data_IF_452743701617
#
_entry.id   IF_452743701617
#
_cell.length_a   1.000
_cell.length_b   1.000
_cell.length_c   1.000
_cell.angle_alpha   90.00
_cell.angle_beta   90.00
_cell.angle_gamma   90.00
#
_symmetry.space_group_name_H-M   'P 1'
#
loop_
_entity.id
_entity.type
_entity.pdbx_description
1 polymer ?
#
# COMPACT_ATOMS: atom_id res chain seq x y z
N UNK A 1 82.40 -0.51 -3.95
CA UNK A 1 81.68 -1.51 -4.29
C UNK A 1 81.09 -2.33 -3.27
N UNK A 2 80.04 -2.55 -2.49
CA UNK A 2 79.23 -3.48 -2.12
C UNK A 2 79.50 -4.70 -1.66
N UNK A 3 79.12 -5.33 -0.64
CA UNK A 3 77.97 -5.09 0.13
C UNK A 3 77.73 -5.47 1.27
N UNK A 4 76.42 -5.06 1.98
CA UNK A 4 75.90 -5.60 3.21
C UNK A 4 74.60 -5.97 3.41
N UNK A 5 74.32 -7.06 3.77
CA UNK A 5 73.31 -8.00 4.05
C UNK A 5 72.31 -6.97 5.20
N UNK A 6 71.06 -6.82 5.02
CA UNK A 6 69.99 -6.63 5.73
C UNK A 6 68.98 -7.78 5.37
N UNK A 7 68.68 -8.32 6.88
CA UNK A 7 67.78 -9.10 7.18
C UNK A 7 66.62 -7.92 8.07
N UNK A 8 64.83 -8.18 7.23
CA UNK A 8 64.24 -7.10 7.64
C UNK A 8 63.33 -8.12 8.40
N UNK A 9 63.68 -8.58 9.42
CA UNK A 9 62.37 -9.13 10.33
C UNK A 9 60.98 -8.27 10.31
N UNK A 10 60.06 -9.09 9.33
CA UNK A 10 59.04 -7.95 9.40
C UNK A 10 57.57 -9.01 10.28
N UNK A 11 57.63 -8.44 11.56
CA UNK A 11 56.34 -9.08 12.71
C UNK A 11 55.26 -8.27 11.91
N UNK A 12 54.76 -9.38 11.60
CA UNK A 12 53.13 -9.13 11.04
C UNK A 12 52.56 -8.47 11.98
N UNK A 13 51.38 -8.00 12.43
CA UNK A 13 50.81 -7.53 13.31
C UNK A 13 49.26 -7.62 12.63
N UNK A 14 48.63 -8.32 13.08
CA UNK A 14 47.29 -9.20 12.98
C UNK A 14 46.31 -8.33 13.43
N UNK A 15 45.96 -7.30 11.83
CA UNK A 15 44.53 -6.31 12.79
C UNK A 15 43.79 -6.96 12.56
N UNK A 16 42.74 -7.58 13.51
CA UNK A 16 41.50 -8.28 13.33
C UNK A 16 40.84 -6.65 13.20
N UNK A 17 40.68 -6.83 11.79
CA UNK A 17 39.75 -5.91 11.24
C UNK A 17 37.96 -6.46 11.61
N UNK A 18 37.69 -6.18 12.31
CA UNK A 18 36.18 -6.57 12.73
C UNK A 18 35.70 -5.70 11.46
N UNK A 19 34.97 -6.21 10.30
CA UNK A 19 34.66 -5.65 9.40
C UNK A 19 33.13 -6.47 9.45
N UNK A 20 32.54 -5.23 10.66
CA UNK A 20 30.93 -4.79 10.77
C UNK A 20 30.79 -3.82 9.39
N UNK A 21 30.72 -4.82 8.59
CA UNK A 21 30.44 -3.90 7.43
C UNK A 21 28.48 -4.19 7.37
N UNK A 22 27.69 -2.58 8.14
CA UNK A 22 26.57 -3.14 7.64
C UNK A 22 26.47 -2.46 6.55
N UNK A 23 26.09 -3.69 6.01
CA UNK A 23 25.65 -2.86 4.87
C UNK A 23 23.76 -2.49 5.00
N UNK A 24 23.35 -1.44 4.49
CA UNK A 24 22.38 -0.83 4.18
C UNK A 24 21.61 -1.87 4.11
N UNK A 25 20.39 -1.96 4.77
CA UNK A 25 19.02 -2.92 4.63
C UNK A 25 18.39 -1.99 3.22
N UNK A 26 17.96 -3.87 2.61
CA UNK A 26 17.71 -4.16 1.56
C UNK A 26 16.58 -2.93 1.02
N UNK A 27 15.89 -2.36 2.42
CA UNK A 27 14.84 -2.00 1.76
C UNK A 27 14.52 -0.55 2.09
N UNK A 28 15.68 0.18 1.59
CA UNK A 28 15.25 1.85 1.40
C UNK A 28 15.11 1.62 -0.56
N UNK A 29 13.52 1.70 -0.60
CA UNK A 29 12.81 1.99 -1.78
C UNK A 29 14.00 2.42 -2.77
N UNK A 30 14.51 2.31 -3.98
CA UNK A 30 15.07 3.69 -5.27
C UNK A 30 16.17 4.09 -4.64
N UNK A 31 17.01 3.70 -3.69
CA UNK A 31 18.19 4.29 -3.19
C UNK A 31 19.17 3.76 -3.95
N UNK A 32 19.51 2.66 -4.57
CA UNK A 32 20.38 2.35 -5.58
C UNK A 32 20.47 2.46 -7.07
N UNK A 33 19.37 3.49 -7.33
CA UNK A 33 19.31 4.11 -8.72
C UNK A 33 19.38 2.73 -9.59
N UNK A 34 18.82 1.46 -8.79
CA UNK A 34 18.41 0.30 -9.94
C UNK A 34 16.61 0.30 -10.33
N UNK A 35 16.35 0.04 -11.36
CA UNK A 35 15.09 -0.20 -11.40
C UNK A 35 14.43 -1.17 -11.15
N UNK A 36 13.07 -1.13 -10.24
CA UNK A 36 13.02 -2.06 -9.43
C UNK A 36 12.58 -3.06 -10.36
N UNK A 37 12.14 -4.47 -9.90
CA UNK A 37 12.13 -5.55 -11.30
C UNK A 37 10.39 -5.55 -11.38
N UNK A 38 9.30 -4.97 -10.36
CA UNK A 38 8.01 -5.09 -10.56
C UNK A 38 7.71 -4.09 -11.62
N UNK A 39 8.72 -2.70 -11.61
CA UNK A 39 8.00 -1.27 -12.40
C UNK A 39 8.86 -1.73 -14.07
N UNK A 40 9.54 -2.90 -13.83
CA UNK A 40 10.20 -2.96 -15.24
C UNK A 40 8.91 -3.76 -15.65
N UNK A 41 8.90 -4.98 -15.63
CA UNK A 41 7.61 -5.88 -15.83
C UNK A 41 6.18 -5.00 -15.33
N UNK A 42 5.49 -3.85 -15.07
CA UNK A 42 4.90 -3.27 -15.30
C UNK A 42 4.99 -2.62 -16.85
N UNK A 43 6.11 -1.89 -16.85
CA UNK A 43 6.13 -1.34 -18.54
C UNK A 43 6.27 -2.20 -19.42
N UNK A 44 6.04 -3.36 -19.16
CA UNK A 44 6.15 -4.55 -20.49
C UNK A 44 4.26 -4.42 -20.52
N UNK A 45 3.32 -3.98 -19.84
CA UNK A 45 2.20 -4.41 -19.64
C UNK A 45 1.41 -3.42 -20.31
N UNK A 46 1.70 -2.58 -19.23
CA UNK A 46 0.75 -1.12 -19.23
C UNK A 46 1.16 -0.33 -20.93
N UNK A 47 -0.53 -0.07 -21.24
CA UNK A 47 -0.50 0.65 -22.68
C UNK A 47 -0.60 2.04 -21.89
N UNK A 48 -0.88 2.32 -20.97
CA UNK A 48 -0.26 3.77 -20.38
C UNK A 48 0.53 3.79 -19.52
N UNK A 49 2.01 3.99 -19.79
CA UNK A 49 2.98 3.47 -18.95
C UNK A 49 3.35 5.71 -18.44
N UNK A 50 2.45 6.66 -18.30
CA UNK A 50 2.33 7.82 -18.02
C UNK A 50 2.25 8.06 -16.63
N UNK A 51 0.98 6.64 -16.26
CA UNK A 51 0.34 6.64 -15.09
C UNK A 51 1.54 6.54 -14.10
N UNK A 52 1.73 7.53 -12.70
CA UNK A 52 2.21 7.64 -11.57
C UNK A 52 2.47 6.38 -10.86
N UNK A 53 3.00 5.55 -11.15
CA UNK A 53 2.48 4.19 -10.82
C UNK A 53 2.67 4.30 -9.42
N UNK A 54 3.97 4.44 -8.63
CA UNK A 54 4.27 5.05 -7.48
C UNK A 54 3.53 5.37 -6.27
N UNK A 55 2.17 6.15 -6.94
CA UNK A 55 1.59 7.03 -5.66
C UNK A 55 -0.05 5.84 -5.89
N UNK A 56 -0.08 4.88 -6.18
CA UNK A 56 -0.77 4.34 -6.27
C UNK A 56 -1.27 3.69 -5.14
N UNK A 57 -2.72 4.29 -4.67
CA UNK A 57 -3.19 3.61 -3.43
C UNK A 57 -3.86 2.36 -2.97
N UNK A 58 -4.35 1.99 -2.30
CA UNK A 58 -3.28 2.19 -0.71
C UNK A 58 -1.94 1.77 -1.01
N UNK A 59 -0.70 2.53 -0.38
CA UNK A 59 1.02 2.42 -0.34
C UNK A 59 0.90 2.94 1.03
N UNK A 60 1.35 2.31 2.38
CA UNK A 60 2.14 2.57 3.44
C UNK A 60 3.22 3.68 3.08
N UNK A 61 2.58 4.41 3.46
CA UNK A 61 3.82 6.04 3.20
C UNK A 61 4.06 6.61 4.49
N UNK A 62 5.26 6.41 4.69
CA UNK A 62 5.85 7.14 5.99
C UNK A 62 6.40 8.42 5.90
N UNK A 63 5.81 9.22 6.95
CA UNK A 63 6.24 10.94 6.47
C UNK A 63 7.66 10.76 7.00
N UNK A 64 8.08 11.95 6.54
CA UNK A 64 10.10 12.40 6.52
C UNK A 64 10.20 13.41 7.14
N UNK A 65 8.79 14.31 7.55
CA UNK A 65 9.08 15.46 8.11
C UNK A 65 8.89 15.02 9.89
N UNK A 66 9.90 16.12 10.18
CA UNK A 66 10.21 15.89 11.84
C UNK A 66 8.88 16.93 12.99
N UNK A 67 7.53 17.44 11.62
CA UNK A 67 6.94 18.39 12.61
C UNK A 67 6.21 18.24 13.88
N UNK A 68 6.07 18.37 14.80
CA UNK A 68 5.22 18.24 15.99
C UNK A 68 3.95 17.15 15.73
N UNK A 69 3.58 16.58 16.35
CA UNK A 69 2.41 16.14 16.44
C UNK A 69 2.03 16.09 17.79
N UNK A 70 0.59 15.66 17.54
CA UNK A 70 -0.33 15.89 19.13
C UNK A 70 -1.18 14.70 19.24
N UNK A 71 -1.29 14.13 20.24
CA UNK A 71 -2.17 13.42 20.47
C UNK A 71 -3.26 13.36 21.81
N UNK A 72 -4.51 13.41 21.39
CA UNK A 72 -5.46 13.16 22.88
C UNK A 72 -5.40 12.20 23.79
N UNK A 73 -5.36 11.99 24.78
CA UNK A 73 -5.55 10.33 25.50
C UNK A 73 -6.80 9.98 25.70
N UNK A 74 -7.04 8.94 24.81
CA UNK A 74 -7.72 7.90 24.82
C UNK A 74 -8.15 6.53 25.34
N UNK A 75 -6.92 6.74 26.07
CA UNK A 75 -6.54 5.26 26.68
C UNK A 75 -6.81 5.11 28.57
N UNK A 76 -6.64 6.64 28.93
CA UNK A 76 -6.55 6.58 30.52
C UNK A 76 -4.86 7.07 31.08
N UNK A 77 -3.69 6.82 29.94
CA UNK A 77 -2.65 6.89 30.47
C UNK A 77 -2.05 7.65 31.19
N UNK A 78 -2.61 8.49 30.93
CA UNK A 78 -2.32 10.29 31.59
C UNK A 78 -1.02 10.58 31.74
N UNK A 79 0.05 10.73 32.87
CA UNK A 79 0.85 10.86 32.66
C UNK A 79 1.94 9.68 32.62
N UNK A 80 1.12 8.43 32.90
CA UNK A 80 2.03 7.25 33.09
C UNK A 80 2.78 7.10 31.09
N UNK A 81 2.07 8.01 30.45
CA UNK A 81 2.69 7.49 29.25
C UNK A 81 4.07 8.08 29.27
N UNK A 82 4.73 9.26 30.43
CA UNK A 82 5.81 9.55 30.35
C UNK A 82 6.99 8.43 30.92
N UNK A 83 6.43 7.20 31.38
CA UNK A 83 7.26 6.08 31.79
C UNK A 83 6.89 4.72 30.57
N UNK A 84 5.71 4.65 29.81
CA UNK A 84 5.70 3.34 29.81
C UNK A 84 5.75 4.13 27.99
N UNK A 85 5.54 5.36 27.52
CA UNK A 85 5.52 5.90 26.09
C UNK A 85 3.84 6.15 26.21
N UNK A 86 3.21 6.70 24.68
CA UNK A 86 2.04 5.82 24.10
C UNK A 86 1.95 4.81 23.59
N UNK A 87 1.26 4.10 24.33
CA UNK A 87 0.54 2.40 23.89
C UNK A 87 0.21 2.46 23.13
N UNK A 88 -0.12 1.62 21.98
CA UNK A 88 -1.25 1.24 21.14
C UNK A 88 -2.21 0.58 22.05
N UNK A 89 -3.68 0.29 21.08
CA UNK A 89 -4.59 -0.36 22.31
C UNK A 89 -4.27 -1.91 22.23
N UNK A 90 -3.84 -2.56 21.39
CA UNK A 90 -3.27 -3.70 20.67
C UNK A 90 -2.76 -4.25 22.54
N UNK A 91 -1.49 -3.69 22.99
CA UNK A 91 -0.92 -3.22 24.32
C UNK A 91 -1.54 -4.14 26.09
N UNK A 92 -2.83 -4.05 25.88
CA UNK A 92 -3.91 -4.40 26.92
C UNK A 92 -4.64 -5.96 26.37
N UNK A 93 -4.39 -6.80 25.31
CA UNK A 93 -4.39 -7.58 24.65
C UNK A 93 -3.41 -9.02 24.57
N UNK A 94 -3.87 -9.97 24.38
CA UNK A 94 -2.91 -10.80 24.04
C UNK A 94 -2.47 -11.31 22.94
N UNK A 95 -1.28 -11.30 22.62
CA UNK A 95 -0.61 -11.24 21.27
C UNK A 95 -1.56 -11.48 19.76
N UNK A 96 -1.86 -12.55 19.98
CA UNK A 96 -2.91 -13.75 18.76
C UNK A 96 -3.81 -12.68 18.41
N UNK A 97 -4.45 -11.71 18.94
CA UNK A 97 -5.94 -10.88 19.27
C UNK A 97 -5.43 -9.36 18.45
N UNK A 98 -4.25 -9.16 18.74
CA UNK A 98 -3.84 -8.11 17.83
C UNK A 98 -4.28 -7.79 16.15
N UNK A 99 -4.51 -6.58 16.22
CA UNK A 99 -5.01 -6.05 14.92
C UNK A 99 -3.61 -5.24 14.34
N UNK A 100 -3.39 -5.46 13.43
CA UNK A 100 -2.46 -5.19 12.22
C UNK A 100 -2.89 -4.71 11.43
N UNK A 101 -4.04 -4.70 10.76
CA UNK A 101 -4.50 -4.16 9.79
C UNK A 101 -4.87 -2.50 9.61
N UNK A 102 -3.68 -1.59 8.87
CA UNK A 102 -3.49 -0.34 9.10
C UNK A 102 -5.06 0.07 8.38
N UNK A 103 -5.28 -0.40 7.34
CA UNK A 103 -6.21 -0.23 6.72
C UNK A 103 -8.03 0.02 7.74
N UNK A 104 -8.09 -1.10 9.05
CA UNK A 104 -9.31 -1.14 9.67
C UNK A 104 -8.39 -0.25 10.97
N UNK A 105 -7.41 0.48 10.98
CA UNK A 105 -6.89 1.11 11.99
C UNK A 105 -7.74 2.36 11.68
N UNK A 106 -8.97 3.22 12.22
CA UNK A 106 -9.21 4.24 12.49
C UNK A 106 -9.77 4.24 13.70
N UNK A 107 -10.59 5.99 13.84
CA UNK A 107 -11.27 6.24 15.24
C UNK A 107 -11.75 5.34 16.14
N UNK A 108 -11.43 4.91 16.75
CA UNK A 108 -12.20 4.00 18.16
C UNK A 108 -11.89 2.49 17.83
N UNK A 109 -10.94 1.89 16.92
CA UNK A 109 -10.44 0.63 16.70
C UNK A 109 -9.74 -0.05 17.26
N UNK A 110 -10.19 -1.12 17.92
CA UNK A 110 -9.78 -1.79 19.18
C UNK A 110 -8.48 -2.85 18.70
N UNK A 111 -7.95 -3.37 19.58
CA UNK A 111 -6.90 -4.46 19.80
C UNK A 111 -5.86 -3.77 18.61
N UNK A 112 -6.05 -2.44 17.84
CA UNK A 112 -4.56 -1.89 17.32
C UNK A 112 -3.44 -2.04 17.48
N UNK A 113 -2.71 -2.45 16.74
CA UNK A 113 -1.13 -2.24 17.30
C UNK A 113 -0.36 -0.79 16.92
N UNK A 114 -1.27 0.25 16.42
CA UNK A 114 -0.86 1.47 15.62
C UNK A 114 -1.69 2.81 16.94
N UNK A 115 -0.89 3.46 17.46
CA UNK A 115 -1.35 4.80 17.77
C UNK A 115 -0.92 6.21 16.95
N UNK A 116 -2.30 6.78 16.94
CA UNK A 116 -3.04 7.60 16.58
C UNK A 116 -2.40 8.89 16.59
N UNK A 117 -1.80 9.99 15.93
CA UNK A 117 -1.13 11.34 16.31
C UNK A 117 -2.01 12.31 15.47
N UNK A 118 -2.02 13.70 15.45
CA UNK A 118 -2.10 14.19 14.34
C UNK A 118 -1.48 15.50 14.21
N UNK A 119 -1.13 16.47 13.07
CA UNK A 119 -0.56 17.22 13.24
C UNK A 119 -1.81 18.92 13.71
N UNK A 120 -2.71 18.69 13.95
CA UNK A 120 -3.61 19.49 14.67
C UNK A 120 -3.92 19.08 16.03
N UNK A 121 -3.55 20.28 16.25
CA UNK A 121 -3.27 20.18 17.84
C UNK A 121 -5.05 20.09 18.64
N UNK A 122 -6.19 21.14 18.13
CA UNK A 122 -7.35 21.58 18.51
C UNK A 122 -7.68 19.80 17.92
N UNK A 123 -7.81 19.24 16.84
CA UNK A 123 -8.23 17.53 17.25
C UNK A 123 -8.04 17.06 18.02
N UNK A 124 -6.34 16.76 18.18
CA UNK A 124 -6.29 16.19 19.02
C UNK A 124 -6.62 16.50 20.68
N UNK A 125 -7.05 17.62 20.85
CA UNK A 125 -7.64 17.82 22.18
C UNK A 125 -9.04 17.99 22.29
N UNK A 126 -9.93 17.66 21.14
CA UNK A 126 -11.27 17.21 20.73
C UNK A 126 -11.81 15.51 21.07
N UNK A 127 -10.52 14.63 20.88
CA UNK A 127 -10.32 13.35 21.46
C UNK A 127 -9.97 13.39 22.95
N UNK A 128 -9.45 14.17 23.38
CA UNK A 128 -8.80 13.88 24.81
C UNK A 128 -9.49 13.72 25.87
N UNK A 129 -9.57 12.53 26.62
CA UNK A 129 -10.13 12.71 28.20
C UNK A 129 -9.97 13.31 28.81
N UNK A 130 -8.57 14.15 28.58
CA UNK A 130 -7.93 14.78 29.88
C UNK A 130 -6.49 15.05 29.89
N UNK A 131 -5.99 14.39 28.93
CA UNK A 131 -4.58 15.03 28.31
C UNK A 131 -4.24 15.03 26.91
N UNK A 132 -3.61 15.88 26.41
CA UNK A 132 -2.91 16.14 24.99
C UNK A 132 -1.70 16.37 25.13
N UNK A 133 -0.76 14.91 24.77
CA UNK A 133 0.21 15.04 24.45
C UNK A 133 0.88 15.64 23.87
N UNK A 134 2.35 16.41 23.76
CA UNK A 134 3.46 16.53 22.10
C UNK A 134 3.71 15.81 22.19
N UNK A 135 4.25 15.44 20.70
CA UNK A 135 5.13 14.41 20.18
C UNK A 135 6.07 14.86 19.21
N UNK A 136 6.78 14.33 19.07
CA UNK A 136 8.06 14.65 18.30
C UNK A 136 8.42 13.44 17.87
N UNK A 137 8.42 12.86 16.94
CA UNK A 137 9.29 11.53 16.93
C UNK A 137 9.40 11.36 14.82
N UNK A 138 10.34 10.62 14.44
CA UNK A 138 10.18 10.54 13.29
C UNK A 138 9.31 9.16 12.85
N UNK A 139 9.34 9.30 11.70
CA UNK A 139 8.34 8.08 11.16
C UNK A 139 7.04 8.23 11.47
N UNK A 140 6.43 7.59 11.36
CA UNK A 140 4.65 7.08 11.48
C UNK A 140 4.09 6.90 9.88
N UNK A 141 2.98 6.27 10.08
CA UNK A 141 2.64 6.39 8.57
C UNK A 141 1.01 7.39 8.62
N UNK A 142 1.79 8.39 7.27
CA UNK A 142 1.06 9.39 7.05
C UNK A 142 -0.55 9.09 6.14
N UNK A 143 -1.87 9.00 7.04
CA UNK A 143 -3.00 8.28 6.69
C UNK A 143 -3.40 8.82 5.37
N UNK A 144 -3.30 10.17 5.58
CA UNK A 144 -3.60 10.93 3.73
C UNK A 144 -3.30 10.64 2.81
N UNK A 145 -1.73 10.53 2.82
CA UNK A 145 -0.74 10.23 2.06
C UNK A 145 -1.02 8.71 1.35
N UNK A 146 -1.34 7.95 2.30
CA UNK A 146 -1.75 6.55 2.49
C UNK A 146 -3.08 6.31 1.95
N UNK A 147 -3.43 7.05 1.52
CA UNK A 147 -5.05 6.99 1.04
C UNK A 147 -6.00 5.62 2.28
N UNK A 148 -5.81 6.35 3.50
CA UNK A 148 -6.63 6.16 4.72
C UNK A 148 -8.00 5.96 5.04
N UNK A 149 -8.81 5.80 5.79
CA UNK A 149 -10.33 5.73 5.59
C UNK A 149 -10.32 6.94 5.94
N UNK A 150 -10.16 7.70 6.66
CA UNK A 150 -10.16 8.88 7.65
C UNK A 150 -9.50 10.42 7.10
N UNK A 151 -9.67 11.04 6.98
CA UNK A 151 -8.69 12.48 6.55
C UNK A 151 -9.01 13.39 7.83
N UNK A 152 -7.40 12.95 8.67
CA UNK A 152 -7.60 13.94 10.32
C UNK A 152 -5.90 14.45 10.26
N UNK A 153 -5.55 14.68 9.12
CA UNK A 153 -3.78 14.85 9.38
C UNK A 153 -3.26 13.99 9.99
N UNK A 154 -4.07 12.07 10.05
CA UNK A 154 -3.61 11.40 11.21
C UNK A 154 -1.69 11.01 10.77
N UNK A 155 -1.13 11.04 11.76
CA UNK A 155 -0.17 9.86 12.08
C UNK A 155 -0.24 8.57 12.49
N UNK A 156 -0.03 7.25 12.21
CA UNK A 156 -0.55 6.07 12.73
C UNK A 156 1.26 5.37 13.31
N UNK A 157 1.35 5.52 14.81
CA UNK A 157 2.88 4.82 14.52
C UNK A 157 2.16 3.22 15.14
N UNK A 158 3.00 2.41 14.50
CA UNK A 158 3.30 1.16 14.85
C UNK A 158 3.78 0.78 16.09
N UNK A 159 3.33 -0.32 16.97
CA UNK A 159 4.07 -0.15 18.04
C UNK A 159 3.88 1.00 19.08
N UNK A 160 3.20 1.95 18.60
CA UNK A 160 3.12 3.22 19.63
C UNK A 160 4.25 4.26 19.58
N UNK A 161 4.53 4.76 20.71
CA UNK A 161 5.62 6.04 20.57
C UNK A 161 6.18 5.57 21.96
N UNK A 162 7.47 5.51 22.13
CA UNK A 162 8.64 5.53 23.41
C UNK A 162 7.75 6.49 24.01
N UNK A 163 8.40 6.68 25.44
CA UNK A 163 8.24 7.70 26.34
C UNK A 163 9.51 9.07 25.81
N UNK A 164 10.85 8.85 25.09
CA UNK A 164 11.70 9.70 25.01
C UNK A 164 11.81 10.58 23.93
N UNK A 165 10.41 10.33 23.35
CA UNK A 165 9.52 11.09 21.84
C UNK A 165 8.77 11.78 22.31
N UNK A 166 7.81 11.85 23.83
CA UNK A 166 6.87 12.34 24.44
C UNK A 166 7.42 13.96 25.35
N UNK A 167 7.12 15.07 24.74
CA UNK A 167 7.76 16.32 24.84
C UNK A 167 6.94 16.33 26.39
N UNK A 168 6.01 16.62 26.42
CA UNK A 168 4.94 17.32 27.77
C UNK A 168 3.85 16.86 27.20
N UNK A 169 2.60 16.77 28.30
CA UNK A 169 1.01 16.60 28.35
C UNK A 169 0.37 17.86 28.84
N UNK A 170 -0.29 18.36 28.32
CA UNK A 170 -1.66 19.14 28.86
C UNK A 170 -2.70 19.02 29.15
N UNK A 171 -3.49 19.48 30.02
CA UNK A 171 -4.74 19.28 30.63
C UNK A 171 -5.44 20.01 29.00
N UNK A 172 -6.24 18.95 28.78
CA UNK A 172 -7.18 19.64 27.51
C UNK A 172 -7.87 20.60 27.63
N UNK A 173 -8.40 21.01 28.47
CA UNK A 173 -9.34 22.05 28.93
C UNK A 173 -8.43 23.67 29.21
N UNK A 174 -6.97 23.20 29.63
CA UNK A 174 -6.42 24.60 29.46
C UNK A 174 -4.76 24.18 28.80
N UNK A 175 -4.62 23.85 27.36
CA UNK A 175 -3.08 23.94 27.26
C UNK A 175 -1.97 24.55 27.42
N UNK A 176 -2.15 25.24 28.66
CA UNK A 176 -0.94 26.32 29.16
C UNK A 176 -0.61 25.67 30.42
N UNK A 177 -1.82 24.67 30.80
CA UNK A 177 -1.58 24.07 32.34
C UNK A 177 -0.74 22.44 31.89
N UNK A 178 0.59 22.50 31.54
CA UNK A 178 1.54 21.05 30.91
C UNK A 178 1.90 20.51 32.09
N UNK A 179 2.33 19.46 32.07
CA UNK A 179 3.58 18.54 32.62
C UNK A 179 5.16 18.35 31.92
N UNK A 180 5.77 18.78 32.19
CA UNK A 180 7.02 18.27 31.37
C UNK A 180 7.51 17.05 31.47
N UNK A 181 7.85 15.84 30.46
CA UNK A 181 8.59 15.10 30.08
C UNK A 181 10.04 14.73 30.64
N UNK A 182 10.78 14.86 31.56
CA UNK A 182 11.88 14.29 32.19
C UNK A 182 12.37 13.63 31.50
N UNK A 183 12.02 12.65 30.42
CA UNK A 183 12.41 11.75 29.54
C UNK A 183 12.94 12.11 28.45
N UNK A 184 11.94 13.33 28.26
CA UNK A 184 12.68 13.61 26.74
C UNK A 184 13.54 14.23 26.16
N UNK A 185 13.99 13.71 24.26
CA UNK A 185 15.27 13.64 23.86
C UNK A 185 14.58 14.18 22.89
N UNK A 186 14.87 15.44 22.34
CA UNK A 186 15.03 15.61 21.09
C UNK A 186 15.47 14.47 19.85
N UNK A 187 14.32 14.27 18.70
CA UNK A 187 14.80 13.24 18.00
C UNK A 187 15.93 13.78 16.81
N UNK A 188 16.71 12.61 16.50
CA UNK A 188 18.00 12.67 15.27
C UNK A 188 17.55 12.92 13.90
N UNK A 189 16.24 12.40 13.54
CA UNK A 189 15.86 11.60 12.62
C UNK A 189 16.71 10.29 12.13
N UNK A 190 17.66 9.68 12.63
CA UNK A 190 17.87 8.49 12.37
C UNK A 190 17.90 7.13 12.89
N UNK A 191 16.41 7.45 13.89
CA UNK A 191 16.07 6.62 14.89
C UNK A 191 15.21 5.72 13.43
N UNK A 192 15.33 4.27 13.89
CA UNK A 192 14.20 3.24 13.08
C UNK A 192 13.17 3.46 13.57
N UNK A 193 12.07 2.88 12.69
CA UNK A 193 11.14 2.42 13.05
C UNK A 193 10.70 1.75 14.76
N UNK A 194 11.75 0.84 14.98
CA UNK A 194 11.82 0.18 15.82
C UNK A 194 12.41 0.75 16.97
N UNK A 195 13.21 1.48 16.57
CA UNK A 195 13.37 2.48 17.92
C UNK A 195 12.34 3.83 18.71
N UNK A 196 11.88 3.59 17.77
CA UNK A 196 10.11 4.67 17.87
C UNK A 196 8.87 4.19 18.76
N UNK A 197 9.30 2.74 18.18
CA UNK A 197 7.86 1.97 18.54
C UNK A 197 8.21 1.61 20.27
N UNK A 198 7.03 1.87 21.00
CA UNK A 198 6.85 1.49 22.38
C UNK A 198 6.77 0.24 22.99
N UNK A 199 6.23 -0.77 21.93
CA UNK A 199 5.72 -2.42 22.10
C UNK A 199 6.68 -3.20 20.82
N UNK A 200 7.09 -4.10 21.22
CA UNK A 200 7.13 -4.94 19.95
C UNK A 200 6.22 -5.58 19.01
N UNK A 201 6.26 -5.09 17.44
CA UNK A 201 5.11 -5.97 17.00
C UNK A 201 5.81 -7.06 15.94
N UNK A 202 5.25 -7.72 15.40
CA UNK A 202 5.22 -8.59 14.10
C UNK A 202 5.44 -7.31 12.71
N UNK A 203 6.56 -6.55 12.59
CA UNK A 203 6.32 -5.91 11.64
C UNK A 203 5.87 -6.34 10.10
N UNK A 204 6.09 -7.69 10.02
CA UNK A 204 5.99 -8.32 8.56
C UNK A 204 4.21 -8.27 8.47
N UNK A 205 3.23 -8.24 9.58
CA UNK A 205 1.95 -8.26 9.52
C UNK A 205 1.34 -7.18 9.27
N UNK A 206 1.97 -5.79 9.56
CA UNK A 206 1.33 -4.55 8.95
C UNK A 206 0.76 -4.68 7.45
N UNK A 207 -0.52 -4.67 7.08
CA UNK A 207 -1.54 -4.64 6.01
C UNK A 207 -2.03 -3.16 5.65
N UNK A 208 -1.96 -2.77 4.47
CA UNK A 208 -1.67 -3.79 3.04
C UNK A 208 0.33 -3.41 3.45
N UNK A 209 0.80 -4.49 2.86
CA UNK A 209 2.59 -4.50 2.94
C UNK A 209 3.25 -3.32 2.29
N UNK A 210 4.25 -2.25 2.40
CA UNK A 210 4.80 -1.42 1.54
C UNK A 210 4.86 -1.75 0.14
N UNK A 211 3.91 -0.93 -0.56
CA UNK A 211 3.75 -1.62 -1.75
C UNK A 211 2.67 -2.30 -2.51
N UNK A 212 2.79 -3.00 -3.83
CA UNK A 212 1.86 -3.43 -4.14
C UNK A 212 1.83 -5.07 -4.78
N UNK A 213 0.78 -5.64 -4.44
CA UNK A 213 1.05 -7.18 -4.77
C UNK A 213 1.19 -7.38 -6.04
N UNK A 214 2.04 -7.34 -6.46
CA UNK A 214 2.75 -7.79 -8.04
C UNK A 214 2.69 -9.02 -8.25
N UNK A 215 1.61 -9.77 -8.99
CA UNK A 215 1.53 -10.95 -9.63
C UNK A 215 1.95 -11.58 -10.79
N UNK A 216 2.25 -12.82 -11.67
CA UNK A 216 2.28 -12.73 -12.74
C UNK A 216 1.22 -13.75 -12.91
N UNK A 217 0.75 -14.17 -14.16
CA UNK A 217 -0.53 -15.32 -13.91
C UNK A 217 0.02 -16.51 -14.94
N UNK A 218 0.15 -17.55 -14.52
CA UNK A 218 0.19 -18.42 -15.24
C UNK A 218 -0.66 -18.55 -16.29
N UNK A 219 -1.92 -18.30 -15.73
CA UNK A 219 -3.27 -18.70 -16.91
C UNK A 219 -3.51 -17.16 -17.48
N UNK A 220 -4.18 -17.54 -18.41
CA UNK A 220 -5.22 -16.26 -19.06
C UNK A 220 -5.77 -15.40 -17.72
N UNK A 221 -5.93 -14.13 -17.78
CA UNK A 221 -7.06 -13.73 -17.17
C UNK A 221 -8.05 -13.03 -17.78
N UNK A 222 -9.09 -12.58 -17.54
CA UNK A 222 -10.55 -11.97 -18.18
C UNK A 222 -10.44 -10.84 -18.06
N UNK A 223 -9.56 -9.73 -18.85
CA UNK A 223 -10.03 -8.05 -18.78
C UNK A 223 -11.57 -7.69 -19.11
N UNK A 224 -12.21 -7.00 -18.12
CA UNK A 224 -13.20 -5.99 -18.34
C UNK A 224 -13.43 -4.92 -19.06
N UNK A 225 -14.07 -4.40 -19.65
CA UNK A 225 -14.05 -2.74 -20.30
C UNK A 225 -15.66 -2.14 -20.56
N UNK A 226 -15.69 -0.61 -20.48
CA UNK A 226 -16.76 -0.94 -20.80
C UNK A 226 -16.64 0.47 -21.27
N UNK A 227 -17.45 0.75 -22.03
CA UNK A 227 -17.45 2.61 -23.01
C UNK A 227 -17.73 3.43 -21.04
N UNK A 228 -18.18 3.53 -20.10
CA UNK A 228 -17.90 4.10 -19.05
C UNK A 228 -16.51 3.89 -19.17
N UNK A 229 -15.29 2.87 -19.15
CA UNK A 229 -14.54 3.17 -18.37
C UNK A 229 -13.00 3.04 -19.59
N UNK A 230 -13.52 2.61 -20.60
CA UNK A 230 -12.13 3.04 -21.81
C UNK A 230 -12.75 3.75 -22.95
N UNK A 231 -11.84 4.32 -23.26
CA UNK A 231 -12.10 4.86 -24.30
C UNK A 231 -11.62 4.07 -26.18
N UNK A 232 -10.99 3.34 -25.89
CA UNK A 232 -10.99 2.15 -26.40
C UNK A 232 -11.19 1.05 -26.09
N UNK A 233 -12.55 0.49 -27.56
CA UNK A 233 -13.08 -0.93 -27.18
C UNK A 233 -12.88 -2.36 -28.20
N UNK A 234 -13.10 -3.24 -28.27
CA UNK A 234 -13.66 -4.32 -28.99
C UNK A 234 -12.34 -4.49 -30.01
N UNK A 235 -12.02 -4.93 -31.09
CA UNK A 235 -11.21 -5.13 -32.21
C UNK A 235 -9.73 -4.31 -32.10
N UNK A 236 -10.22 -2.36 -31.32
CA UNK A 236 -9.20 -1.14 -31.61
C UNK A 236 -8.32 -1.69 -30.02
N UNK A 237 -9.17 -2.20 -29.06
CA UNK A 237 -8.90 -2.42 -27.82
C UNK A 237 -7.17 -3.73 -27.67
N UNK A 238 -7.33 -4.58 -29.25
CA UNK A 238 -6.56 -5.80 -29.22
C UNK A 238 -5.42 -5.43 -30.37
N UNK A 239 -5.54 -4.26 -30.67
CA UNK A 239 -4.67 -3.24 -31.45
C UNK A 239 -4.17 -2.46 -30.98
N UNK A 240 -4.44 -1.68 -30.48
CA UNK A 240 -4.43 -0.33 -29.45
C UNK A 240 -3.76 -0.41 -28.17
N UNK A 241 -4.21 -1.15 -27.70
CA UNK A 241 -4.29 -1.52 -25.75
C UNK A 241 -5.63 -1.15 -25.50
N UNK A 242 -5.80 -1.76 -24.28
CA UNK A 242 -6.61 -1.86 -23.40
C UNK A 242 -6.81 -0.37 -22.11
N UNK A 243 -7.11 0.51 -22.21
CA UNK A 243 -6.87 1.48 -21.24
C UNK A 243 -7.92 2.36 -20.59
N UNK A 244 -7.44 2.77 -19.35
CA UNK A 244 -8.34 3.59 -18.71
C UNK A 244 -8.34 4.59 -19.31
N UNK A 245 -9.42 5.53 -18.54
CA UNK A 245 -9.60 6.98 -18.94
C UNK A 245 -9.07 8.09 -18.69
N UNK A 246 -7.70 7.76 -17.30
CA UNK A 246 -7.21 8.64 -17.28
C UNK A 246 -5.96 7.84 -16.93
N UNK A 247 -4.70 9.01 -16.82
CA UNK A 247 -3.48 8.29 -16.41
C UNK A 247 -3.43 8.89 -15.10
N UNK A 248 -3.96 8.98 -13.93
CA UNK A 248 -4.35 9.44 -12.48
C UNK A 248 -3.93 8.49 -11.47
N UNK A 249 -3.21 8.21 -10.54
CA UNK A 249 -2.37 7.17 -9.91
C UNK A 249 -3.95 6.58 -9.30
N UNK A 250 -4.42 5.67 -9.37
CA UNK A 250 -5.44 4.86 -8.81
C UNK A 250 -5.63 4.46 -7.26
N UNK A 251 -7.09 4.23 -7.02
CA UNK A 251 -7.41 4.00 -5.20
C UNK A 251 -7.68 2.59 -5.47
N UNK A 252 -7.11 1.53 -5.51
CA UNK A 252 -7.52 0.45 -5.99
C UNK A 252 -8.45 -0.53 -4.70
N UNK A 253 -8.54 0.33 -3.24
CA UNK A 253 -9.79 0.08 -2.77
C UNK A 253 -10.83 -0.16 -3.39
N UNK A 254 -11.23 0.84 -4.72
CA UNK A 254 -12.68 0.77 -5.66
C UNK A 254 -12.60 -0.10 -6.35
N UNK A 255 -10.94 -0.84 -6.69
CA UNK A 255 -11.31 -1.60 -7.68
C UNK A 255 -12.60 -3.08 -7.85
N UNK A 256 -12.53 -3.14 -6.55
CA UNK A 256 -13.80 -4.73 -6.66
C UNK A 256 -15.32 -3.82 -7.54
N UNK A 257 -15.54 -2.52 -7.79
CA UNK A 257 -16.30 -2.26 -9.04
C UNK A 257 -15.37 -1.29 -10.41
N UNK A 258 -15.55 -2.31 -10.99
CA UNK A 258 -14.91 -1.53 -12.00
C UNK A 258 -14.78 -0.20 -12.82
N UNK A 259 -16.39 -0.24 -12.61
CA UNK A 259 -16.51 1.35 -13.41
C UNK A 259 -16.42 2.31 -12.21
N UNK A 260 -15.51 2.07 -11.37
CA UNK A 260 -15.30 3.21 -10.55
C UNK A 260 -14.95 4.27 -10.70
N UNK A 261 -14.90 6.00 -10.43
CA UNK A 261 -14.51 6.70 -10.96
C UNK A 261 -12.86 6.99 -10.47
N UNK A 262 -12.92 6.43 -9.68
CA UNK A 262 -11.67 6.31 -8.36
C UNK A 262 -10.26 5.28 -9.09
N UNK A 263 -10.38 4.64 -10.14
CA UNK A 263 -9.46 3.64 -10.57
C UNK A 263 -9.46 4.06 -11.75
N UNK A 264 -9.93 5.28 -12.82
CA UNK A 264 -9.87 5.29 -14.22
C UNK A 264 -8.33 5.12 -15.01
N UNK A 265 -7.33 4.67 -14.28
CA UNK A 265 -6.41 3.92 -15.08
C UNK A 265 -5.91 2.68 -15.03
N UNK A 266 -7.14 2.09 -14.04
CA UNK A 266 -6.54 0.68 -14.33
C UNK A 266 -7.75 -0.37 -15.15
N UNK A 267 -7.56 -1.43 -15.46
CA UNK A 267 -8.10 -2.36 -16.40
C UNK A 267 -8.31 -3.42 -15.38
N UNK A 268 -9.59 -3.80 -14.52
CA UNK A 268 -9.35 -4.95 -13.81
C UNK A 268 -9.56 -6.35 -14.72
N UNK A 269 -9.11 -7.28 -14.49
CA UNK A 269 -9.40 -8.62 -14.90
C UNK A 269 -9.92 -9.69 -13.80
N UNK A 270 -10.45 -10.82 -14.53
CA UNK A 270 -11.09 -11.75 -13.27
C UNK A 270 -10.01 -13.23 -13.88
N UNK A 271 -9.90 -13.65 -12.59
CA UNK A 271 -9.48 -15.07 -12.90
C UNK A 271 -10.45 -16.03 -13.55
N UNK A 272 -11.29 -15.94 -13.00
CA UNK A 272 -12.37 -16.88 -13.94
C UNK A 272 -12.87 -16.24 -15.21
N UNK A 273 -13.48 -16.38 -15.94
CA UNK A 273 -14.24 -16.09 -17.24
C UNK A 273 -15.45 -15.86 -16.55
N UNK A 274 -16.32 -16.27 -15.73
CA UNK A 274 -17.51 -16.61 -15.26
C UNK A 274 -18.05 -15.06 -14.68
N UNK A 275 -16.98 -14.96 -13.92
CA UNK A 275 -17.11 -13.42 -12.94
C UNK A 275 -16.74 -12.43 -13.68
N UNK A 276 -16.04 -12.38 -14.62
CA UNK A 276 -15.78 -11.54 -16.00
C UNK A 276 -17.16 -11.14 -17.16
N UNK A 277 -17.50 -12.18 -16.73
CA UNK A 277 -18.86 -12.18 -17.74
C UNK A 277 -20.27 -12.03 -16.79
N UNK A 278 -20.15 -12.31 -15.19
CA UNK A 278 -21.43 -11.66 -14.54
C UNK A 278 -20.67 -10.36 -14.39
N UNK A 279 -19.92 -9.81 -14.13
CA UNK A 279 -19.30 -8.21 -14.57
C UNK A 279 -20.27 -7.55 -15.37
N UNK A 280 -19.79 -8.23 -16.83
CA UNK A 280 -20.28 -7.18 -18.00
C UNK A 280 -21.79 -7.47 -18.09
N UNK A 281 -22.60 -8.49 -18.02
CA UNK A 281 -23.94 -8.69 -17.93
C UNK A 281 -24.63 -8.03 -16.81
N UNK A 282 -24.22 -8.63 -15.56
CA UNK A 282 -25.39 -7.70 -14.78
C UNK A 282 -24.42 -6.07 -14.03
N UNK A 283 -23.28 -6.25 -13.95
CA UNK A 283 -22.98 -5.01 -13.00
C UNK A 283 -22.39 -3.78 -14.04
N UNK A 284 -21.77 -3.96 -15.17
CA UNK A 284 -21.96 -2.87 -16.25
C UNK A 284 -23.07 -2.34 -16.25
N UNK A 285 -22.65 -0.88 -16.39
CA UNK A 285 -24.32 -0.14 -16.82
C UNK A 285 -24.52 -0.40 -18.19
N UNK A 286 -24.13 -0.50 -18.63
CA UNK A 286 -24.54 -0.35 -20.09
C UNK A 286 -23.82 -1.95 -20.92
N UNK A 287 -23.64 -2.99 -19.90
CA UNK A 287 -23.17 -4.04 -20.69
C UNK A 287 -21.51 -3.97 -21.02
N UNK A 288 -20.96 -5.11 -21.43
CA UNK A 288 -19.60 -4.90 -21.22
C UNK A 288 -18.80 -5.96 -22.47
N UNK A 289 -17.17 -5.31 -22.63
CA UNK A 289 -16.63 -6.15 -22.85
C UNK A 289 -15.66 -7.02 -22.12
N UNK A 290 -15.62 -8.41 -22.81
CA UNK A 290 -15.12 -9.55 -21.76
C UNK A 290 -13.78 -9.60 -22.83
N UNK A 291 -12.19 -9.48 -22.36
CA UNK A 291 -10.76 -9.77 -23.02
C UNK A 291 -10.03 -10.74 -22.35
N UNK A 292 -9.81 -11.84 -23.17
CA UNK A 292 -8.41 -12.58 -22.69
C UNK A 292 -6.90 -11.64 -22.83
N UNK A 293 -6.60 -11.77 -21.62
CA UNK A 293 -4.88 -11.62 -21.68
C UNK A 293 -4.36 -12.88 -21.74
N UNK A 294 -3.20 -12.55 -22.23
CA UNK A 294 -2.19 -13.40 -21.88
C UNK A 294 -1.65 -14.16 -20.88
N UNK A 295 -1.30 -15.27 -20.79
CA UNK A 295 -0.89 -15.49 -19.62
C UNK A 295 0.63 -14.92 -19.64
N UNK A 296 1.45 -14.91 -18.52
CA UNK A 296 2.63 -14.65 -18.06
C UNK A 296 2.45 -12.76 -17.88
N UNK A 297 1.47 -12.54 -17.86
CA UNK A 297 1.23 -10.69 -17.57
C UNK A 297 1.24 -10.89 -16.01
N UNK A 298 1.81 -9.24 -15.92
CA UNK A 298 1.88 -8.85 -14.52
C UNK A 298 1.01 -7.76 -14.41
N UNK A 299 0.26 -8.25 -12.89
CA UNK A 299 -1.04 -7.27 -12.82
C UNK A 299 -1.03 -6.90 -10.89
N UNK A 300 -1.32 -6.65 -10.39
CA UNK A 300 -1.80 -6.63 -9.03
C UNK A 300 -2.54 -7.26 -8.96
N UNK A 301 -2.76 -8.35 -7.72
CA UNK A 301 -3.84 -9.22 -7.13
C UNK A 301 -4.36 -8.07 -6.21
N UNK A 302 -5.73 -7.87 -6.13
CA UNK A 302 -7.20 -7.61 -5.53
C UNK A 302 -7.85 -7.97 -4.74
N UNK A 303 -7.35 -9.35 -4.55
CA UNK A 303 -8.05 -10.40 -2.82
C UNK A 303 -7.66 -9.76 -1.85
N UNK A 304 -7.01 -9.07 -1.43
CA UNK A 304 -6.58 -8.06 -0.29
C UNK A 304 -7.58 -7.65 -0.29
N UNK A 305 -8.23 -7.33 0.94
CA UNK A 305 -9.00 -6.69 1.47
C UNK A 305 -8.57 -4.87 1.45
N UNK A 306 -7.72 -4.59 1.37
CA UNK A 306 -6.98 -3.00 1.06
C UNK A 306 -7.04 -2.40 -0.57
N UNK A 307 -6.53 -3.49 -1.31
CA UNK A 307 -6.31 -3.43 -2.79
C UNK A 307 -7.65 -3.67 -3.40
N UNK A 308 -9.02 -4.24 -2.98
CA UNK A 308 -10.06 -4.55 -3.80
C UNK A 308 -11.12 -4.99 -3.36
N UNK A 309 -10.48 -6.59 -2.40
CA UNK A 309 -11.55 -7.13 -1.37
C UNK A 309 -12.20 -7.95 -2.59
N UNK A 310 -11.34 -8.15 -3.90
CA UNK A 310 -12.34 -9.27 -4.56
C UNK A 310 -11.47 -10.79 -5.28
N UNK A 311 -11.57 -11.46 -3.75
CA UNK A 311 -11.01 -12.98 -4.76
C UNK A 311 -10.59 -12.97 -6.07
N UNK A 312 -9.82 -13.70 -6.70
CA UNK A 312 -9.40 -13.39 -8.65
C UNK A 312 -9.97 -12.16 -9.05
N UNK A 313 -9.69 -11.23 -8.41
CA UNK A 313 -9.39 -9.89 -9.19
C UNK A 313 -8.34 -9.65 -8.98
N UNK A 314 -8.04 -8.92 -10.26
CA UNK A 314 -6.27 -8.43 -10.53
C UNK A 314 -6.92 -6.71 -11.31
N UNK A 315 -5.66 -6.04 -10.84
CA UNK A 315 -5.31 -4.65 -11.12
C UNK A 315 -4.48 -4.75 -12.81
N UNK A 316 -4.72 -4.37 -14.05
CA UNK A 316 -3.65 -3.60 -14.68
C UNK A 316 -3.52 -2.34 -15.24
N UNK A 317 -2.94 -1.74 -13.71
CA UNK A 317 -2.50 -0.43 -13.41
C UNK A 317 -1.93 0.66 -14.86
N UNK A 318 -2.21 1.12 -15.51
CA UNK A 318 -1.71 1.49 -17.00
C UNK A 318 -2.95 1.33 -18.18
N UNK A 319 -3.36 -0.22 -17.79
CA UNK A 319 -4.05 -0.81 -18.77
C UNK A 319 -3.35 -1.87 -18.99
N UNK A 320 -3.27 -2.44 -20.29
CA UNK A 320 -2.76 -4.06 -21.23
C UNK A 320 -2.98 -3.21 -23.02
N UNK A 321 -1.45 -3.70 -23.31
CA UNK A 321 -1.38 -3.58 -24.80
C UNK A 321 -1.58 -4.47 -25.36
N UNK A 322 -2.09 -3.93 -26.82
CA UNK A 322 -2.77 -4.33 -27.77
C UNK A 322 -2.48 -6.30 -28.01
N UNK A 323 -0.93 -6.47 -27.95
CA UNK A 323 -0.81 -7.76 -28.31
C UNK A 323 -0.48 -7.99 -27.25
N UNK A 324 -0.78 -8.16 -25.92
CA UNK A 324 -1.48 -9.16 -24.89
C UNK A 324 -2.65 -9.61 -24.86
N UNK A 325 -3.65 -9.02 -25.67
CA UNK A 325 -5.02 -8.93 -25.59
C UNK A 325 -5.17 -10.23 -26.94
N UNK A 326 -5.99 -11.76 -26.46
CA UNK A 326 -5.62 -12.48 -27.45
C UNK A 326 -7.57 -12.50 -28.29
N UNK A 327 -8.26 -12.45 -27.13
CA UNK A 327 -9.50 -12.89 -27.90
C UNK A 327 -10.54 -11.77 -27.09
N UNK A 328 -11.78 -11.47 -27.78
CA UNK A 328 -12.97 -10.27 -27.01
C UNK A 328 -14.16 -10.81 -27.49
N UNK A 329 -15.16 -10.73 -26.17
CA UNK A 329 -16.72 -10.91 -26.50
C UNK A 329 -17.42 -9.83 -25.69
N UNK A 330 -18.09 -9.41 -26.52
CA UNK A 330 -19.54 -8.44 -26.09
C UNK A 330 -20.33 -8.58 -25.56
N UNK A 331 -20.59 -8.08 -24.67
CA UNK A 331 -22.25 -8.91 -24.00
C UNK A 331 -22.95 -7.23 -23.70
N UNK A 332 -24.24 -7.19 -24.35
CA UNK A 332 -25.26 -6.59 -23.56
C UNK A 332 -26.02 -6.85 -22.40
N UNK A 333 -26.75 -5.49 -21.87
CA UNK A 333 -26.38 -5.70 -20.08
C UNK A 333 -27.76 -6.70 -19.98
N UNK A 334 -28.13 -7.67 -19.20
CA UNK A 334 -28.74 -8.46 -18.85
C UNK A 334 -29.06 -9.74 -20.18
N UNK A 335 -28.52 -9.58 -20.94
CA UNK A 335 -27.71 -10.66 -21.69
C UNK A 335 -26.69 -12.00 -21.82
N UNK A 336 -27.06 -12.84 -21.65
CA UNK A 336 -26.02 -14.07 -21.00
C UNK A 336 -25.31 -14.69 -22.47
N UNK A 337 -25.15 -14.53 -23.76
CA UNK A 337 -25.17 -14.86 -24.57
C UNK A 337 -24.25 -13.45 -25.14
N UNK A 338 -23.04 -13.83 -26.20
CA UNK A 338 -21.91 -12.93 -26.46
C UNK A 338 -23.03 -12.42 -27.67
N UNK A 339 -22.76 -11.29 -28.26
CA UNK A 339 -23.89 -10.46 -29.09
C UNK A 339 -22.34 -10.43 -30.04
N UNK A 340 -21.29 -9.96 -29.99
CA UNK A 340 -19.83 -9.94 -30.71
C UNK A 340 -18.61 -10.39 -30.23
N UNK A 341 -17.97 -11.30 -31.20
CA UNK A 341 -16.94 -12.16 -30.52
C UNK A 341 -15.92 -11.34 -31.44
N UNK A 342 -14.36 -11.41 -31.28
CA UNK A 342 -13.45 -11.25 -31.70
C UNK A 342 -12.03 -12.47 -31.32
N UNK A 343 -11.39 -12.80 -32.40
CA UNK A 343 -10.82 -13.77 -32.34
C UNK A 343 -11.06 -15.08 -32.16
N UNK A 344 -12.01 -15.49 -32.19
CA UNK A 344 -12.78 -16.43 -32.10
C UNK A 344 -14.36 -16.94 -33.00
N UNK A 345 -13.65 -17.96 -33.34
CA UNK A 345 -15.06 -18.32 -34.73
C UNK A 345 -16.34 -18.62 -33.75
N UNK A 346 -17.41 -18.05 -34.15
CA UNK A 346 -18.54 -17.46 -33.73
C UNK A 346 -19.45 -18.67 -33.06
N UNK A 347 -19.62 -19.87 -33.52
CA UNK A 347 -19.73 -21.15 -32.74
C UNK A 347 -19.38 -21.65 -32.01
N UNK A 348 -17.98 -21.34 -31.96
CA UNK A 348 -17.24 -21.91 -30.79
C UNK A 348 -17.21 -20.64 -29.42
N UNK A 349 -17.47 -19.55 -29.77
CA UNK A 349 -17.86 -17.93 -29.34
C UNK A 349 -19.29 -18.39 -28.24
N UNK A 350 -20.10 -19.00 -29.08
CA UNK A 350 -21.18 -19.30 -28.49
C UNK A 350 -21.63 -20.47 -27.59
N UNK A 351 -21.07 -21.47 -27.84
CA UNK A 351 -20.87 -22.96 -27.07
C UNK A 351 -20.33 -22.73 -26.19
N UNK A 352 -19.20 -22.18 -25.87
CA UNK A 352 -18.74 -22.25 -24.18
C UNK A 352 -19.63 -21.77 -22.83
N UNK A 353 -20.92 -21.01 -23.25
CA UNK A 353 -22.03 -21.19 -22.46
C UNK A 353 -22.48 -22.10 -21.85
N UNK A 354 -21.94 -23.25 -21.94
CA UNK A 354 -23.20 -24.57 -22.02
C UNK A 354 -22.16 -25.62 -21.14
N UNK A 355 -20.93 -25.72 -21.10
CA UNK A 355 -20.20 -26.33 -20.67
C UNK A 355 -19.34 -26.09 -19.43
N UNK A 356 -19.68 -24.57 -19.14
CA UNK A 356 -19.50 -24.75 -17.02
C UNK A 356 -20.38 -24.82 -16.54
#
# INVERSE_FOLDING_TARGET
MTTHNSFIRTTAVAVVALTGVWQPGSDAWGADGKEEPWYTAWLQVAADSSVPIRDTKPSLHWRTDMGTLYRGDTTDQGLGAFQDGILPKAAGFPIPEWMYDWWSHGAGAGKSVYSSTTRDQSLAQRFAKEWVYEIKAPHGIDQDASGGAVSEQEISFPGGVKREFIRQACKKDNLADCEANQNYREPTGHESPLEVAAVSIEWSRITPPEGLAWVKSKESLWAVGSQTINPVQGAAALAQGLRGRSSLPPILRWASQPESPYIQSVVVAFRDYSEAKVWAVVEAQNGGWVYEVRPNSVAVDLSGRNTGAREGAFAFIGGIKGGLLMNARRFEKGVGEPVECIGIEKEACRLENRHQ
#
